data_IF_019851340204
#
_entry.id   IF_019851340204
#
_cell.length_a   1.000
_cell.length_b   1.000
_cell.length_c   1.000
_cell.angle_alpha   90.00
_cell.angle_beta   90.00
_cell.angle_gamma   90.00
#
_symmetry.space_group_name_H-M   'P 1'
#
loop_
_entity.id
_entity.type
_entity.pdbx_description
1 polymer ?
#
# COMPACT_ATOMS: atom_id res chain seq x y z
N UNK A 1 -2.79 -15.36 -30.74
CA UNK A 1 -2.31 -14.29 -30.57
C UNK A 1 -0.91 -14.20 -30.82
N UNK A 2 -0.99 -13.12 -31.73
CA UNK A 2 0.30 -12.44 -32.17
C UNK A 2 1.73 -12.71 -31.45
N UNK A 3 2.54 -14.05 -31.44
CA UNK A 3 3.47 -14.15 -30.62
C UNK A 3 4.70 -12.90 -30.41
N UNK A 4 4.68 -11.56 -31.23
CA UNK A 4 5.96 -11.16 -31.93
C UNK A 4 5.83 -9.45 -31.32
N UNK A 5 5.29 -9.28 -30.33
CA UNK A 5 5.44 -8.06 -29.70
C UNK A 5 6.77 -8.48 -28.35
N UNK A 6 7.23 -7.44 -27.72
CA UNK A 6 8.15 -7.32 -27.16
C UNK A 6 8.39 -7.70 -26.00
N UNK A 7 6.94 -7.54 -25.49
CA UNK A 7 6.83 -8.49 -24.22
C UNK A 7 6.72 -9.89 -24.85
N UNK A 8 6.53 -10.83 -25.49
CA UNK A 8 6.40 -11.81 -25.40
C UNK A 8 7.79 -12.27 -25.86
N UNK A 9 8.78 -11.36 -26.34
CA UNK A 9 10.62 -11.51 -26.61
C UNK A 9 11.15 -12.00 -25.25
N UNK A 10 10.73 -11.38 -24.19
CA UNK A 10 11.09 -10.74 -22.55
C UNK A 10 10.60 -11.90 -22.19
N UNK A 11 9.25 -12.79 -22.45
CA UNK A 11 9.03 -13.90 -21.27
C UNK A 11 9.11 -14.96 -21.78
N UNK A 12 9.84 -15.22 -23.75
CA UNK A 12 10.21 -16.13 -23.84
C UNK A 12 12.65 -16.22 -23.72
N UNK A 13 12.77 -14.87 -23.58
CA UNK A 13 13.98 -15.29 -23.02
C UNK A 13 13.85 -15.55 -21.28
N UNK A 14 12.72 -15.17 -20.47
CA UNK A 14 12.42 -15.57 -19.22
C UNK A 14 12.83 -17.26 -19.55
N UNK A 15 11.68 -17.81 -19.74
CA UNK A 15 11.35 -19.02 -19.61
C UNK A 15 12.54 -19.95 -20.57
N UNK A 16 13.30 -19.26 -21.62
CA UNK A 16 14.78 -19.99 -21.60
C UNK A 16 15.66 -19.85 -20.55
N UNK A 17 15.81 -18.78 -19.85
CA UNK A 17 16.42 -18.47 -18.70
C UNK A 17 17.70 -18.17 -19.28
N UNK A 18 17.52 -17.21 -20.37
CA UNK A 18 18.44 -16.12 -20.74
C UNK A 18 18.71 -14.89 -20.01
N UNK A 19 17.52 -14.18 -19.63
CA UNK A 19 17.08 -12.98 -18.28
C UNK A 19 15.81 -13.37 -17.46
N UNK A 20 16.38 -12.21 -15.80
CA UNK A 20 15.81 -13.32 -15.25
C UNK A 20 14.71 -11.70 -15.15
N UNK A 21 13.81 -11.78 -16.11
CA UNK A 21 12.46 -10.72 -16.29
C UNK A 21 11.44 -10.18 -15.09
N UNK A 22 11.45 -11.20 -14.38
CA UNK A 22 10.42 -11.48 -13.03
C UNK A 22 11.13 -11.50 -12.16
N UNK A 23 12.84 -11.18 -12.14
CA UNK A 23 13.41 -10.84 -10.70
C UNK A 23 12.41 -9.54 -10.11
N UNK A 24 12.16 -8.44 -10.71
CA UNK A 24 11.99 -7.40 -10.02
C UNK A 24 10.16 -7.04 -10.80
N UNK A 25 9.80 -6.64 -9.88
CA UNK A 25 8.23 -6.29 -9.56
C UNK A 25 7.70 -5.81 -8.37
N UNK A 26 6.37 -5.70 -8.62
CA UNK A 26 5.49 -4.83 -7.54
C UNK A 26 5.04 -5.92 -6.50
N UNK A 27 5.75 -6.73 -6.28
CA UNK A 27 5.93 -7.62 -5.03
C UNK A 27 5.93 -6.91 -3.31
N UNK A 28 6.19 -5.84 -3.57
CA UNK A 28 6.19 -4.87 -2.16
C UNK A 28 4.62 -4.79 -1.79
N UNK A 29 3.85 -4.81 -0.97
CA UNK A 29 2.56 -4.48 -0.22
C UNK A 29 2.74 -2.85 -0.10
N UNK A 30 1.68 -2.28 -0.41
CA UNK A 30 1.54 -1.25 0.01
C UNK A 30 0.98 -0.90 1.54
N UNK A 31 0.74 -1.40 2.51
CA UNK A 31 0.23 -1.47 3.25
C UNK A 31 0.73 -3.17 4.09
N UNK A 32 1.41 -3.14 5.27
CA UNK A 32 1.54 -4.23 6.03
C UNK A 32 1.47 -4.05 7.83
N UNK A 33 1.13 -2.81 8.39
CA UNK A 33 0.32 -2.41 9.40
C UNK A 33 -0.73 -3.52 9.63
N UNK A 34 -1.35 -3.65 11.23
CA UNK A 34 -2.64 -4.48 11.59
C UNK A 34 -2.81 -6.15 11.16
N UNK A 35 -1.41 -6.81 10.60
CA UNK A 35 -1.45 -8.12 10.62
C UNK A 35 -0.97 -9.41 11.17
N UNK A 36 -1.65 -10.13 11.18
CA UNK A 36 -1.17 -11.54 11.66
C UNK A 36 -0.11 -11.97 11.83
N UNK A 37 1.03 -11.53 11.26
CA UNK A 37 2.18 -12.08 11.04
C UNK A 37 3.39 -10.92 12.06
N UNK A 38 2.93 -10.03 12.06
CA UNK A 38 3.42 -9.18 12.97
C UNK A 38 2.95 -8.75 14.28
N UNK A 39 2.35 -10.39 14.53
CA UNK A 39 1.35 -10.14 15.79
C UNK A 39 2.22 -11.15 16.80
N UNK A 40 2.63 -10.37 17.87
CA UNK A 40 3.35 -10.64 19.09
C UNK A 40 2.59 -10.09 20.58
N UNK A 41 1.43 -9.46 20.28
CA UNK A 41 0.49 -9.46 21.59
C UNK A 41 0.51 -11.00 22.20
N UNK A 42 0.30 -11.15 23.50
CA UNK A 42 -0.42 -12.08 24.51
C UNK A 42 -1.53 -12.67 24.21
N UNK A 43 -2.45 -11.95 23.30
CA UNK A 43 -3.30 -12.31 23.53
C UNK A 43 -4.41 -12.54 21.95
N UNK A 44 -3.39 -12.14 20.91
CA UNK A 44 -3.54 -12.42 19.24
C UNK A 44 -4.62 -11.25 18.90
N UNK A 45 -4.21 -9.95 19.46
CA UNK A 45 -4.30 -8.48 18.74
C UNK A 45 -3.87 -8.12 18.00
N UNK A 46 -3.77 -8.53 16.35
CA UNK A 46 -2.96 -8.20 15.63
C UNK A 46 -3.39 -6.92 15.17
N UNK A 47 -4.58 -6.34 14.93
CA UNK A 47 -5.11 -5.30 14.77
C UNK A 47 -4.37 -4.07 15.66
N UNK A 48 -4.13 -4.06 16.73
CA UNK A 48 -3.75 -3.37 17.73
C UNK A 48 -2.39 -3.28 18.39
N UNK A 49 -1.59 -4.77 18.01
CA UNK A 49 -0.38 -4.97 18.38
C UNK A 49 0.63 -3.85 17.60
N UNK A 50 0.53 -3.80 15.84
CA UNK A 50 1.19 -3.36 15.13
C UNK A 50 0.48 -2.46 14.42
N UNK A 51 -0.37 -0.83 15.06
CA UNK A 51 -0.94 0.41 14.40
C UNK A 51 0.21 0.77 13.39
N UNK A 52 -0.94 1.52 12.56
CA UNK A 52 -0.27 2.95 11.72
C UNK A 52 1.11 3.53 11.96
N UNK A 53 0.99 4.22 13.66
CA UNK A 53 1.78 4.73 14.34
C UNK A 53 3.26 4.12 14.41
N UNK A 54 3.52 2.87 14.99
CA UNK A 54 4.30 2.17 14.97
C UNK A 54 5.43 1.27 13.45
N UNK A 55 4.41 1.32 12.76
CA UNK A 55 4.76 1.08 11.18
C UNK A 55 5.77 2.26 10.97
N UNK A 56 5.59 3.15 11.03
CA UNK A 56 7.17 3.90 10.48
C UNK A 56 8.24 4.09 11.24
N UNK A 57 8.46 3.03 12.22
CA UNK A 57 9.21 3.43 13.19
C UNK A 57 9.87 1.63 13.55
N UNK A 58 9.16 1.00 13.34
CA UNK A 58 9.14 -0.44 13.74
C UNK A 58 9.79 -1.04 12.52
N UNK A 59 10.67 -2.23 13.18
CA UNK A 59 11.38 -2.74 11.76
C UNK A 59 10.45 -3.92 11.51
N UNK A 60 10.15 -4.31 10.69
CA UNK A 60 9.26 -5.95 10.27
C UNK A 60 10.13 -7.15 10.17
N UNK A 61 9.17 -8.34 10.53
CA UNK A 61 9.84 -9.38 10.59
C UNK A 61 9.68 -10.05 9.24
N UNK A 62 8.41 -10.04 8.89
CA UNK A 62 7.63 -11.25 7.86
C UNK A 62 7.11 -10.32 6.38
N UNK A 63 7.71 -9.15 6.70
CA UNK A 63 7.45 -8.12 5.38
C UNK A 63 7.76 -7.14 5.43
N UNK A 64 7.66 -6.19 4.10
CA UNK A 64 8.08 -4.80 4.28
C UNK A 64 6.64 -4.01 3.10
N UNK A 65 6.58 -2.71 3.82
CA UNK A 65 5.83 -2.13 3.05
C UNK A 65 5.97 -0.81 2.45
N UNK A 66 5.43 -0.31 1.35
CA UNK A 66 5.93 1.31 0.41
C UNK A 66 5.05 1.67 -0.81
N UNK A 67 4.58 2.64 -1.20
CA UNK A 67 3.72 2.97 -1.69
C UNK A 67 4.48 3.18 -3.08
N UNK A 68 3.84 2.31 -4.20
CA UNK A 68 3.84 2.44 -5.76
C UNK A 68 5.20 1.32 -5.49
N UNK A 69 6.05 0.29 -4.44
CA UNK A 69 6.58 -0.33 -4.06
C UNK A 69 7.40 -1.36 -5.12
N UNK A 70 8.57 -1.26 -5.47
CA UNK A 70 9.30 -2.16 -6.24
C UNK A 70 10.26 -3.26 -5.45
N UNK A 71 9.93 -4.20 -5.49
CA UNK A 71 11.06 -5.78 -4.85
C UNK A 71 11.74 -6.55 -5.48
N UNK A 72 12.29 -7.48 -5.18
CA UNK A 72 13.00 -8.75 -5.87
C UNK A 72 11.83 -9.41 -5.62
N UNK A 73 12.08 -10.83 -6.39
CA UNK A 73 10.76 -11.80 -6.00
C UNK A 73 10.70 -12.58 -4.67
N UNK A 74 11.86 -12.25 -4.13
CA UNK A 74 11.76 -12.37 -2.54
C UNK A 74 11.65 -11.72 -1.56
N UNK A 75 11.51 -10.56 -1.96
CA UNK A 75 11.38 -9.02 -0.99
C UNK A 75 12.54 -8.78 -0.31
N UNK A 76 14.03 -9.24 -0.81
CA UNK A 76 15.45 -9.31 0.37
C UNK A 76 15.69 -6.83 0.21
N UNK A 77 15.37 -7.10 -1.21
CA UNK A 77 16.16 -5.54 -1.77
C UNK A 77 14.77 -4.92 -1.93
N UNK A 78 13.89 -3.58 -1.35
CA UNK A 78 12.61 -3.21 -1.43
C UNK A 78 12.89 -1.71 -2.02
N UNK A 79 12.55 -0.99 -2.74
CA UNK A 79 12.31 0.21 -3.21
C UNK A 79 10.88 0.89 -3.14
N UNK A 80 10.51 1.61 -2.37
CA UNK A 80 9.26 2.80 -2.12
C UNK A 80 9.37 4.52 -2.57
N UNK A 81 7.91 4.90 -2.73
CA UNK A 81 8.12 6.09 -3.04
C UNK A 81 7.77 6.50 -1.64
N UNK A 82 8.67 8.00 -1.28
CA UNK A 82 8.03 8.29 0.17
C UNK A 82 8.05 10.22 -0.58
N UNK A 83 7.10 10.31 -0.08
CA UNK A 83 6.69 11.97 -0.01
C UNK A 83 6.58 12.93 0.99
N UNK A 84 6.78 14.06 0.38
CA UNK A 84 6.40 14.97 2.23
C UNK A 84 5.89 16.51 1.16
N UNK A 85 4.43 17.19 1.51
CA UNK A 85 3.63 18.36 1.16
C UNK A 85 4.37 19.40 2.47
N UNK A 86 5.28 19.51 3.36
CA UNK A 86 5.95 20.40 4.03
C UNK A 86 4.88 20.20 5.35
N UNK A 87 3.72 19.87 5.09
CA UNK A 87 2.52 20.04 6.17
C UNK A 87 2.47 18.77 6.86
N UNK A 88 2.46 17.64 6.18
CA UNK A 88 2.24 16.37 6.97
C UNK A 88 3.10 16.10 8.05
N UNK A 89 2.79 15.49 9.47
CA UNK A 89 3.57 15.35 10.40
C UNK A 89 4.66 14.68 10.24
N UNK A 90 4.96 13.37 8.96
CA UNK A 90 5.11 11.82 8.27
C UNK A 90 5.01 12.31 7.21
N UNK A 91 6.17 11.14 6.67
CA UNK A 91 6.40 10.94 5.20
C UNK A 91 5.28 10.09 5.03
N UNK A 92 4.67 10.22 3.42
CA UNK A 92 3.99 9.55 2.81
C UNK A 92 4.60 8.48 2.18
N UNK A 93 5.20 7.42 2.92
CA UNK A 93 5.82 6.08 2.15
C UNK A 93 4.74 4.77 2.26
N UNK A 94 3.35 5.04 3.15
CA UNK A 94 3.17 3.63 3.03
C UNK A 94 1.57 4.25 2.99
N UNK A 95 0.65 2.95 2.79
CA UNK A 95 -1.24 3.70 2.13
C UNK A 95 -1.64 3.99 3.97
N UNK A 96 -2.57 4.60 4.57
CA UNK A 96 -3.10 4.85 5.71
C UNK A 96 -4.56 4.73 5.07
N UNK A 97 -5.13 3.89 6.59
CA UNK A 97 -6.63 3.13 6.80
C UNK A 97 -6.82 3.00 8.36
N UNK A 98 -8.30 2.28 8.13
CA UNK A 98 -8.84 1.79 9.47
C UNK A 98 -8.52 0.16 9.48
N UNK A 99 -8.43 0.01 10.92
CA UNK A 99 -8.29 -1.68 10.92
C UNK A 99 -9.61 -2.61 10.92
N UNK A 100 -10.07 -2.89 10.86
CA UNK A 100 -11.14 -4.20 10.86
C UNK A 100 -11.85 -3.51 12.33
N UNK A 101 -11.64 -3.13 13.52
CA UNK A 101 -12.38 -2.74 13.99
C UNK A 101 -12.82 -1.49 14.02
N UNK A 102 -12.21 -0.71 13.34
CA UNK A 102 -12.13 0.73 13.45
C UNK A 102 -13.10 1.19 11.88
N UNK A 103 -13.16 0.84 11.14
CA UNK A 103 -14.29 0.67 10.01
C UNK A 103 -15.87 0.14 10.32
N UNK A 104 -16.89 0.80 9.57
CA UNK A 104 -18.22 0.46 9.96
C UNK A 104 -18.52 -1.26 9.16
N UNK A 105 -17.59 -0.84 8.02
CA UNK A 105 -17.87 -2.10 7.11
C UNK A 105 -16.57 -3.22 7.10
N UNK A 106 -15.40 -2.78 7.73
CA UNK A 106 -13.97 -3.63 8.10
C UNK A 106 -12.69 -2.48 7.78
N UNK A 107 -11.82 -3.15 7.33
CA UNK A 107 -11.01 -2.81 6.93
C UNK A 107 -10.93 -2.26 5.48
N UNK A 108 -10.06 -0.63 5.71
CA UNK A 108 -10.51 0.47 4.84
C UNK A 108 -9.44 1.83 4.57
N UNK A 109 -9.17 1.37 3.18
CA UNK A 109 -7.59 2.35 3.24
C UNK A 109 -8.64 3.70 2.69
N UNK A 110 -7.96 4.75 2.95
CA UNK A 110 -8.56 5.99 3.20
C UNK A 110 -7.79 7.22 1.80
N UNK A 111 -7.37 5.74 1.21
CA UNK A 111 -6.24 6.86 0.10
C UNK A 111 -6.93 6.54 -1.27
N UNK A 112 -6.59 7.65 -1.96
CA UNK A 112 -6.83 7.74 -3.97
C UNK A 112 -5.54 6.85 -4.38
N UNK A 113 -5.38 5.54 -5.09
CA UNK A 113 -4.59 5.01 -5.78
C UNK A 113 -5.20 4.31 -6.57
N UNK A 114 -4.51 3.63 -7.97
CA UNK A 114 -4.82 2.99 -9.35
C UNK A 114 -3.39 2.52 -9.53
N UNK A 115 -3.69 0.94 -9.52
CA UNK A 115 -2.73 0.72 -10.57
C UNK A 115 -3.41 0.86 -11.95
N UNK A 116 -2.62 1.47 -13.22
CA UNK A 116 -2.83 1.75 -13.95
C UNK A 116 -2.71 1.18 -15.15
N UNK A 117 -1.47 0.57 -15.23
CA UNK A 117 -0.62 -0.11 -15.91
C UNK A 117 0.50 -1.38 -15.79
N UNK A 118 0.29 -2.82 -16.21
CA UNK A 118 1.55 -3.51 -15.98
C UNK A 118 1.49 -4.57 -17.00
N UNK A 119 3.15 -4.42 -17.26
CA UNK A 119 3.41 -5.90 -18.51
C UNK A 119 3.54 -7.05 -17.81
N UNK A 120 3.20 -8.21 -18.33
CA UNK A 120 3.87 -9.62 -17.12
C UNK A 120 5.44 -9.86 -16.95
N UNK A 121 6.27 -9.25 -17.98
CA UNK A 121 7.45 -8.76 -17.13
C UNK A 121 8.10 -7.99 -16.46
N UNK A 122 6.68 -6.68 -15.99
CA UNK A 122 7.16 -5.79 -15.13
C UNK A 122 7.95 -5.01 -15.94
N UNK A 123 8.68 -4.88 -17.16
CA UNK A 123 9.16 -4.21 -17.68
C UNK A 123 8.47 -2.75 -17.94
N UNK A 124 7.63 -2.10 -17.72
CA UNK A 124 6.44 -1.34 -17.81
C UNK A 124 5.84 -1.36 -16.97
N UNK A 125 5.61 -0.14 -15.91
CA UNK A 125 4.96 -0.26 -14.50
C UNK A 125 4.25 1.47 -14.72
N UNK A 126 2.93 1.84 -14.45
CA UNK A 126 1.89 2.66 -14.40
C UNK A 126 1.15 2.80 -13.11
N UNK A 127 1.22 3.29 -11.94
CA UNK A 127 0.89 3.16 -10.70
C UNK A 127 0.51 5.06 -10.82
N UNK A 128 -1.61 5.16 -10.14
CA UNK A 128 -1.25 6.53 -9.94
C UNK A 128 -2.08 6.86 -8.24
N UNK A 129 -1.18 7.98 -7.79
CA UNK A 129 -1.75 7.87 -6.46
C UNK A 129 -1.98 9.61 -6.11
N UNK A 130 -3.31 9.56 -5.29
CA UNK A 130 -3.51 11.05 -5.36
C UNK A 130 -3.42 11.42 -4.36
N UNK A 131 -2.02 12.32 -4.47
CA UNK A 131 -1.32 13.00 -2.78
C UNK A 131 -1.78 14.36 -2.64
N UNK A 132 -1.92 14.22 -0.82
CA UNK A 132 -3.06 15.61 -1.28
C UNK A 132 -1.80 16.61 -0.71
N UNK A 133 -1.86 17.82 -0.63
CA UNK A 133 -1.28 18.89 -0.86
C UNK A 133 -1.27 19.38 0.38
N UNK A 134 -2.15 19.48 1.04
CA UNK A 134 -2.54 19.80 2.45
C UNK A 134 -2.36 18.88 3.37
N UNK A 135 -2.10 19.08 4.66
CA UNK A 135 -2.14 17.78 5.56
C UNK A 135 -2.86 16.98 5.79
N UNK A 136 -2.79 15.46 5.88
CA UNK A 136 -3.55 14.38 5.41
C UNK A 136 -4.50 14.25 6.81
N UNK A 137 -5.64 14.15 7.23
CA UNK A 137 -6.59 14.44 7.45
C UNK A 137 -6.80 12.91 8.54
N UNK A 138 -5.49 12.86 9.26
CA UNK A 138 -5.53 11.25 9.75
C UNK A 138 -7.07 10.81 10.78
N UNK A 139 -6.62 12.33 12.13
CA UNK A 139 -7.26 12.18 12.94
C UNK A 139 -8.96 11.88 12.39
N UNK A 140 -9.34 13.24 11.97
CA UNK A 140 -10.86 13.60 10.81
C UNK A 140 -11.20 12.00 10.50
N UNK A 141 -10.60 11.03 9.69
CA UNK A 141 -10.73 10.16 9.32
C UNK A 141 -10.99 9.01 10.17
N UNK A 142 -9.97 8.89 11.42
CA UNK A 142 -10.69 8.18 12.52
C UNK A 142 -12.03 8.45 13.30
N UNK A 143 -11.95 9.31 13.46
CA UNK A 143 -12.76 10.13 14.67
C UNK A 143 -14.29 10.10 13.73
N UNK A 144 -14.27 10.12 12.93
CA UNK A 144 -15.92 10.67 12.09
C UNK A 144 -16.12 8.88 11.52
N UNK A 145 -15.38 7.98 11.47
CA UNK A 145 -15.59 6.53 10.96
C UNK A 145 -16.10 5.87 12.16
N UNK A 146 -15.08 6.23 13.63
CA UNK A 146 -15.90 5.65 14.81
C UNK A 146 -17.16 6.09 15.09
N UNK A 147 -18.17 7.11 14.64
CA UNK A 147 -19.38 7.54 15.18
C UNK A 147 -19.85 6.89 14.11
N UNK A 148 -20.29 6.26 13.15
CA UNK A 148 -20.91 5.64 12.07
C UNK A 148 -21.02 3.87 12.62
N UNK A 149 -21.73 3.34 11.93
CA UNK A 149 -22.76 2.03 12.25
C UNK A 149 -22.57 1.59 10.76
N UNK A 150 -22.56 0.34 10.99
CA UNK A 150 -23.26 -0.64 9.79
C UNK A 150 -23.89 0.01 8.74
N UNK A 151 -25.32 0.49 9.08
CA UNK A 151 -26.16 1.72 8.19
C UNK A 151 -25.86 2.46 7.61
N UNK A 152 -24.68 3.26 8.21
CA UNK A 152 -24.09 4.68 7.50
C UNK A 152 -22.63 4.29 6.54
N UNK A 153 -22.86 4.74 5.29
CA UNK A 153 -22.06 4.56 4.30
C UNK A 153 -20.65 5.09 5.54
N UNK A 154 -19.51 4.98 4.86
CA UNK A 154 -17.79 5.21 5.28
C UNK A 154 -18.28 6.60 4.99
N UNK A 155 -17.29 7.26 5.81
CA UNK A 155 -16.63 8.53 5.84
C UNK A 155 -15.23 8.43 4.75
N UNK A 156 -15.12 8.93 3.59
CA UNK A 156 -14.02 9.31 2.57
C UNK A 156 -13.31 10.35 2.84
N UNK A 157 -11.94 9.89 2.42
CA UNK A 157 -11.02 10.58 1.99
C UNK A 157 -11.78 12.40 0.94
N UNK A 158 -12.30 12.13 0.18
CA UNK A 158 -13.20 12.86 -0.47
C UNK A 158 -14.29 13.33 0.25
N UNK A 159 -14.77 13.19 1.35
CA UNK A 159 -15.73 13.39 2.17
C UNK A 159 -15.03 14.75 3.05
N UNK A 160 -13.64 14.87 3.01
CA UNK A 160 -13.17 15.82 3.70
C UNK A 160 -12.12 17.13 3.16
N UNK A 161 -12.53 17.01 2.01
CA UNK A 161 -12.70 18.22 1.11
C UNK A 161 -11.07 18.29 0.94
N UNK A 162 -10.04 17.66 0.90
CA UNK A 162 -8.45 17.63 1.19
C UNK A 162 -8.06 17.91 -0.14
N UNK A 163 -8.82 17.38 -1.59
CA UNK A 163 -8.50 18.45 -3.00
C UNK A 163 -9.11 19.40 -3.65
N UNK A 164 -9.84 20.00 -2.68
CA UNK A 164 -10.73 21.44 -3.16
C UNK A 164 -9.67 22.48 -3.45
#
# INVERSE_FOLDING_TARGET
MDSNTNEHKRLEEHYAKEKDWLKWGPYLSERQWGTVREDYSPNGDAWNYLPHDHARSRTYRWGEDGIAGISDRYCNICFAVALWNGNDPILKERLFGLSGPRGNHGEDVKELYYYLENTPTHSYMKHLYKYPQKEFPYMKLVEENALRGKLDNEYELLDTGIFD
#
